data_IF_929576701839
#
_entry.id   IF_929576701839
#
_cell.length_a   1.000
_cell.length_b   1.000
_cell.length_c   1.000
_cell.angle_alpha   90.00
_cell.angle_beta   90.00
_cell.angle_gamma   90.00
#
_symmetry.space_group_name_H-M   'P 1'
#
loop_
_entity.id
_entity.type
_entity.pdbx_description
1 polymer ?
#
# COMPACT_ATOMS: atom_id res chain seq x y z
N UNK A 1 -16.82 15.64 -8.74
CA UNK A 1 -15.22 14.96 -9.20
C UNK A 1 -14.79 14.16 -7.78
N UNK A 2 -14.90 13.00 -8.12
CA UNK A 2 -14.24 11.25 -7.56
C UNK A 2 -12.58 12.49 -7.63
N UNK A 3 -12.14 12.66 -5.96
CA UNK A 3 -11.01 12.83 -5.82
C UNK A 3 -10.04 11.70 -6.01
N UNK A 4 -9.71 11.56 -6.96
CA UNK A 4 -8.13 10.19 -7.24
C UNK A 4 -7.69 9.43 -6.71
N UNK A 5 -6.79 10.93 -5.59
CA UNK A 5 -6.10 10.64 -4.90
C UNK A 5 -6.80 9.88 -3.50
N UNK A 6 -7.51 10.29 -3.01
CA UNK A 6 -8.50 9.62 -1.93
C UNK A 6 -8.73 8.05 -2.41
N UNK A 7 -8.66 8.23 -3.54
CA UNK A 7 -9.62 6.80 -4.52
C UNK A 7 -8.41 5.85 -4.24
N UNK A 8 -6.97 6.33 -4.61
CA UNK A 8 -6.24 5.59 -4.75
C UNK A 8 -5.73 4.92 -3.25
N UNK A 9 -5.83 5.92 -1.96
CA UNK A 9 -5.62 5.75 -0.71
C UNK A 9 -6.15 4.53 -0.04
N UNK A 10 -7.85 4.61 -0.66
CA UNK A 10 -8.83 3.75 0.23
C UNK A 10 -8.84 2.21 -0.69
N UNK A 11 -7.82 2.24 -1.72
CA UNK A 11 -8.28 1.30 -1.97
C UNK A 11 -6.72 0.28 -1.67
N UNK A 12 -5.28 1.06 -2.29
CA UNK A 12 -4.43 0.49 -1.52
C UNK A 12 -4.37 0.21 0.08
N UNK A 13 -5.00 1.14 1.22
CA UNK A 13 -5.36 0.52 2.28
C UNK A 13 -6.57 -0.70 2.62
N UNK A 14 -7.46 -1.04 1.72
CA UNK A 14 -8.48 -2.64 1.25
C UNK A 14 -7.24 -3.26 0.97
N UNK A 15 -6.49 -3.56 0.22
CA UNK A 15 -5.53 -4.29 -0.11
C UNK A 15 -4.22 -4.38 0.94
N UNK A 16 -3.79 -3.71 1.43
CA UNK A 16 -2.79 -4.03 3.16
C UNK A 16 -3.65 -4.96 3.70
N UNK A 17 -5.00 -4.24 3.88
CA UNK A 17 -6.11 -5.03 5.10
C UNK A 17 -5.84 -6.81 4.41
N UNK A 18 -6.28 -6.74 2.99
CA UNK A 18 -6.56 -8.58 2.21
C UNK A 18 -4.80 -9.10 2.47
N UNK A 19 -3.83 -8.08 2.96
CA UNK A 19 -2.92 -9.39 2.98
C UNK A 19 -2.36 -9.04 4.03
N UNK A 20 -2.85 -8.44 4.82
CA UNK A 20 -2.18 -8.42 6.56
C UNK A 20 -3.61 -10.11 7.10
N UNK A 21 -4.47 -10.12 6.13
CA UNK A 21 -5.42 -11.57 6.39
C UNK A 21 -4.80 -12.43 6.07
N UNK A 22 -4.42 -12.66 4.71
CA UNK A 22 -3.29 -14.03 4.03
C UNK A 22 -2.19 -13.72 4.80
N UNK A 23 -1.81 -13.07 5.82
CA UNK A 23 -0.35 -13.19 6.00
C UNK A 23 -0.67 -13.52 7.68
N UNK A 24 -1.67 -13.55 8.10
CA UNK A 24 -1.71 -14.43 9.34
C UNK A 24 -2.31 -15.70 9.64
N UNK A 25 -3.14 -15.75 7.85
CA UNK A 25 -3.51 -17.32 7.52
C UNK A 25 -2.71 -18.50 7.19
N UNK A 26 -1.21 -17.90 6.45
CA UNK A 26 -0.35 -18.31 6.00
C UNK A 26 0.38 -19.88 6.22
N UNK A 27 0.16 -20.61 5.63
CA UNK A 27 0.71 -21.69 6.21
C UNK A 27 2.09 -22.11 5.82
N UNK A 28 2.47 -21.80 5.01
CA UNK A 28 3.99 -21.76 4.90
C UNK A 28 4.93 -20.27 4.73
N UNK A 29 6.19 -20.30 4.98
CA UNK A 29 7.44 -19.26 4.77
C UNK A 29 7.31 -18.25 3.75
N UNK A 30 7.53 -19.33 2.37
CA UNK A 30 7.28 -18.62 1.30
C UNK A 30 5.94 -17.68 1.12
N UNK A 31 4.43 -18.18 1.32
CA UNK A 31 3.30 -17.08 1.12
C UNK A 31 3.86 -16.18 2.08
N UNK A 32 4.30 -16.58 3.41
CA UNK A 32 4.32 -15.06 4.17
C UNK A 32 5.38 -14.16 3.85
N UNK A 33 6.61 -14.32 2.96
CA UNK A 33 7.35 -13.32 2.66
C UNK A 33 6.36 -12.97 1.23
N UNK A 34 5.63 -13.67 0.23
CA UNK A 34 5.42 -13.02 -0.74
C UNK A 34 4.42 -11.69 -0.08
N UNK A 35 3.45 -12.12 0.88
CA UNK A 35 2.57 -11.29 1.42
C UNK A 35 3.19 -10.10 1.71
N UNK A 36 4.24 -10.15 3.00
CA UNK A 36 5.23 -8.96 3.51
C UNK A 36 5.58 -8.56 2.21
N UNK A 37 6.14 -8.99 1.10
CA UNK A 37 6.40 -8.15 0.14
C UNK A 37 5.39 -7.66 -0.63
N UNK A 38 4.11 -7.84 -0.81
CA UNK A 38 2.89 -7.00 -1.65
C UNK A 38 2.29 -6.26 -0.65
N UNK A 39 2.31 -5.97 0.59
CA UNK A 39 2.05 -5.06 1.90
C UNK A 39 2.88 -4.41 1.79
N UNK A 40 4.56 -4.64 1.44
CA UNK A 40 5.17 -3.23 1.31
C UNK A 40 5.22 -2.40 0.42
N UNK A 41 5.15 -3.28 -0.69
CA UNK A 41 4.98 -2.33 -1.82
C UNK A 41 3.72 -0.96 -1.98
N UNK A 42 2.58 -1.79 -1.47
CA UNK A 42 1.32 -0.89 -0.84
C UNK A 42 1.41 0.05 -0.24
N UNK A 43 2.49 -0.20 1.08
CA UNK A 43 2.86 0.72 1.90
C UNK A 43 3.50 1.59 1.32
N UNK A 44 4.44 1.88 0.45
CA UNK A 44 5.22 2.50 -0.39
C UNK A 44 4.44 3.43 -1.37
N UNK A 45 3.29 3.13 -1.34
CA UNK A 45 2.86 3.21 -2.25
C UNK A 45 1.72 4.43 -1.67
N UNK A 46 1.26 3.75 -0.30
CA UNK A 46 0.35 4.63 0.39
C UNK A 46 1.25 6.04 1.01
N UNK A 47 2.45 5.45 1.21
CA UNK A 47 3.27 7.13 1.74
C UNK A 47 3.84 8.16 0.31
N UNK A 48 4.07 7.61 -0.54
CA UNK A 48 3.73 8.17 -1.95
C UNK A 48 2.56 9.26 -2.63
N UNK A 49 1.54 8.57 -1.95
CA UNK A 49 0.22 8.82 -2.42
C UNK A 49 0.11 10.23 -1.15
N UNK A 50 -0.22 9.31 -0.14
CA UNK A 50 -0.27 10.79 1.52
C UNK A 50 0.76 11.95 1.21
N UNK A 51 2.08 11.50 0.95
CA UNK A 51 2.82 13.05 0.26
C UNK A 51 1.77 14.15 0.10
N UNK A 52 1.89 15.34 0.11
CA UNK A 52 1.49 16.27 -0.58
C UNK A 52 2.51 16.33 -1.79
N UNK A 53 1.96 16.39 -2.79
CA UNK A 53 3.08 16.81 -4.04
C UNK A 53 4.06 17.87 -3.91
N UNK A 54 4.89 17.35 -3.36
CA UNK A 54 5.89 18.44 -2.56
C UNK A 54 6.33 18.92 -4.67
N UNK A 55 6.23 20.10 -4.91
CA UNK A 55 6.60 20.23 -6.04
C UNK A 55 8.03 20.12 -5.98
N UNK A 56 8.51 19.16 -7.20
CA UNK A 56 9.90 19.27 -7.12
C UNK A 56 10.45 20.54 -7.93
N UNK A 57 10.93 21.35 -6.91
CA UNK A 57 11.74 22.48 -7.66
C UNK A 57 11.77 23.41 -6.21
N UNK A 58 12.77 23.39 -5.44
CA UNK A 58 13.42 24.39 -4.92
C UNK A 58 14.85 24.29 -4.10
N UNK A 59 15.80 24.26 -3.78
CA UNK A 59 16.97 25.41 -4.65
C UNK A 59 18.08 24.65 -5.00
#
# INVERSE_FOLDING_TARGET
>A
MIDLQKTLIRVSEKIIGHYQYLLATATSERERERFRERINQEQQLLDKLRQPEQPARAA
#
